data_IF_951519375889
#
_entry.id   IF_951519375889
#
_cell.length_a   1.000
_cell.length_b   1.000
_cell.length_c   1.000
_cell.angle_alpha   90.00
_cell.angle_beta   90.00
_cell.angle_gamma   90.00
#
_symmetry.space_group_name_H-M   'P 1'
#
loop_
_entity.id
_entity.type
_entity.pdbx_description
1 polymer ?
#
# COMPACT_ATOMS: atom_id res chain seq x y z
N UNK A 1 -9.11 -9.15 0.16
CA UNK A 1 -9.87 -8.84 -0.90
C UNK A 1 -11.12 -8.23 -0.41
N UNK A 2 -11.48 -7.27 0.68
CA UNK A 2 -12.39 -6.92 0.79
C UNK A 2 -12.69 -5.44 1.34
N UNK A 3 -11.84 -4.60 0.98
CA UNK A 3 -12.20 -3.20 1.46
C UNK A 3 -11.23 -2.40 1.14
N UNK A 4 -10.81 -1.51 -0.10
CA UNK A 4 -9.78 -0.19 -0.55
C UNK A 4 -10.47 0.14 -1.26
N UNK A 5 -11.18 1.38 -1.14
CA UNK A 5 -11.30 1.94 -2.48
C UNK A 5 -12.39 1.99 -3.27
N UNK A 6 -13.56 0.94 -2.26
CA UNK A 6 -14.82 1.54 -3.09
C UNK A 6 -16.14 1.73 -2.55
N UNK A 7 -16.10 3.24 -2.02
CA UNK A 7 -17.16 4.27 -1.70
C UNK A 7 -17.00 5.45 -2.19
N UNK A 8 -18.03 5.64 -3.12
CA UNK A 8 -18.39 7.38 -3.47
C UNK A 8 -17.95 8.24 -3.73
N UNK A 9 -17.44 7.85 -5.34
CA UNK A 9 -17.23 9.56 -5.69
C UNK A 9 -18.36 10.66 -6.70
N UNK A 10 -18.31 11.66 -5.82
CA UNK A 10 -19.16 12.73 -6.52
C UNK A 10 -18.92 14.00 -6.23
N UNK A 11 -18.40 14.75 -6.40
CA UNK A 11 -18.12 16.49 -6.37
C UNK A 11 -16.82 17.11 -6.63
N UNK A 12 -16.59 17.30 -7.91
CA UNK A 12 -15.29 18.11 -7.65
C UNK A 12 -15.80 19.45 -9.06
N UNK A 13 -16.38 20.58 -8.65
CA UNK A 13 -16.78 21.81 -9.78
C UNK A 13 -16.62 23.20 -9.66
N UNK A 14 -15.91 23.16 -7.97
CA UNK A 14 -15.50 24.71 -7.92
C UNK A 14 -13.87 25.60 -7.05
N UNK A 15 -13.09 24.04 -7.55
CA UNK A 15 -11.34 24.54 -7.86
C UNK A 15 -10.72 25.05 -8.98
N UNK A 16 -11.15 24.68 -10.54
CA UNK A 16 -10.75 25.11 -11.50
C UNK A 16 -10.97 26.27 -12.43
N UNK A 17 -10.96 27.19 -11.55
CA UNK A 17 -11.00 28.53 -12.08
C UNK A 17 -9.48 29.51 -11.98
N UNK A 18 -9.09 29.44 -11.67
CA UNK A 18 -7.26 29.76 -11.72
C UNK A 18 -6.18 29.33 -12.43
N UNK A 19 -6.37 28.96 -13.55
CA UNK A 19 -5.08 28.76 -14.19
C UNK A 19 -5.00 29.62 -15.59
N UNK A 20 -3.25 29.77 -15.46
CA UNK A 20 -2.97 30.81 -16.49
C UNK A 20 -2.31 30.32 -17.63
N UNK A 21 -2.13 31.11 -18.68
CA UNK A 21 -1.87 31.16 -19.82
C UNK A 21 -0.75 30.76 -20.26
N UNK A 22 0.49 30.38 -19.37
CA UNK A 22 1.90 29.63 -19.90
C UNK A 22 2.45 28.65 -19.78
N UNK A 23 1.39 27.23 -19.54
CA UNK A 23 1.96 26.22 -19.35
C UNK A 23 1.31 26.00 -21.00
N UNK A 24 0.51 26.52 -22.01
CA UNK A 24 0.02 25.87 -23.04
C UNK A 24 0.96 25.61 -24.10
N UNK A 25 2.50 26.85 -24.02
CA UNK A 25 3.13 27.23 -24.88
C UNK A 25 4.15 26.04 -25.72
N UNK A 26 4.52 25.08 -25.03
CA UNK A 26 5.68 24.40 -24.92
C UNK A 26 6.14 22.43 -24.99
N UNK A 27 4.59 22.58 -25.22
CA UNK A 27 4.27 20.84 -25.95
C UNK A 27 3.17 20.66 -26.63
N UNK A 28 3.74 20.87 -27.83
CA UNK A 28 3.08 19.94 -29.30
C UNK A 28 4.45 19.56 -30.13
N UNK A 29 3.22 18.69 -30.96
CA UNK A 29 2.41 17.79 -30.95
C UNK A 29 2.85 16.08 -31.10
N UNK A 30 2.46 15.41 -30.11
CA UNK A 30 3.15 14.34 -29.57
C UNK A 30 1.84 13.37 -28.71
N UNK A 31 0.61 13.64 -29.58
CA UNK A 31 -0.89 12.90 -29.10
C UNK A 31 -1.24 12.47 -30.27
N UNK A 32 -2.01 10.95 -30.75
CA UNK A 32 -3.14 10.04 -31.58
C UNK A 32 -3.98 10.71 -31.46
N UNK A 33 -4.88 11.02 -32.30
CA UNK A 33 -6.31 11.95 -32.31
C UNK A 33 -7.06 11.35 -31.74
N UNK A 34 -7.56 11.30 -30.51
CA UNK A 34 -8.88 10.79 -29.98
C UNK A 34 -9.47 11.82 -29.08
N UNK A 35 -8.70 12.90 -28.20
CA UNK A 35 -8.86 13.14 -27.11
C UNK A 35 -9.26 15.34 -27.29
N UNK A 36 -9.95 15.43 -28.62
CA UNK A 36 -10.56 16.63 -28.94
C UNK A 36 -12.02 16.91 -29.11
N UNK A 37 -12.69 17.07 -27.84
CA UNK A 37 -14.17 17.10 -28.00
C UNK A 37 -15.33 16.64 -27.43
N UNK A 38 -14.81 16.71 -25.75
CA UNK A 38 -15.77 16.65 -24.63
C UNK A 38 -15.94 18.06 -24.34
N UNK A 39 -17.13 18.51 -24.78
CA UNK A 39 -18.24 19.35 -24.46
C UNK A 39 -19.56 18.71 -23.58
N UNK A 40 -19.14 18.71 -22.77
CA UNK A 40 -20.69 18.29 -21.48
C UNK A 40 -21.64 18.97 -22.45
N UNK A 41 -22.45 17.84 -23.02
CA UNK A 41 -23.94 17.77 -23.38
C UNK A 41 -25.39 17.60 -21.88
N UNK A 42 -25.95 18.46 -21.45
CA UNK A 42 -26.72 17.64 -20.43
C UNK A 42 -27.50 16.77 -20.71
N UNK A 43 -28.04 15.35 -20.03
CA UNK A 43 -28.80 14.44 -20.41
C UNK A 43 -29.21 14.10 -19.29
N UNK A 44 -30.83 13.81 -19.77
CA UNK A 44 -31.67 13.84 -18.39
C UNK A 44 -31.77 12.56 -17.71
N UNK A 45 -31.79 12.63 -16.51
CA UNK A 45 -32.42 11.35 -15.28
C UNK A 45 -33.39 10.43 -16.31
N UNK A 46 -33.37 9.40 -15.85
CA UNK A 46 -33.86 7.81 -15.69
C UNK A 46 -33.93 6.93 -16.04
N UNK A 47 -33.43 5.49 -15.45
CA UNK A 47 -33.78 3.98 -15.42
C UNK A 47 -32.91 3.45 -14.61
N UNK A 48 -32.66 3.36 -13.00
CA UNK A 48 -33.44 2.45 -12.80
C UNK A 48 -32.56 0.85 -12.31
N UNK A 49 -32.51 0.97 -10.97
CA UNK A 49 -31.67 -0.27 -10.57
C UNK A 49 -31.25 -1.42 -11.14
N UNK A 50 -29.73 -1.74 -11.97
CA UNK A 50 -29.58 -3.36 -12.32
C UNK A 50 -28.94 -3.90 -11.34
N UNK A 51 -28.99 -4.67 -10.72
CA UNK A 51 -28.01 -5.42 -9.65
C UNK A 51 -26.59 -5.28 -10.36
N UNK A 52 -25.67 -5.85 -9.66
CA UNK A 52 -24.32 -6.14 -10.13
C UNK A 52 -24.09 -7.00 -11.18
N UNK A 53 -24.40 -7.26 -12.21
CA UNK A 53 -24.49 -8.57 -13.49
C UNK A 53 -23.36 -9.17 -12.68
N UNK A 54 -22.84 -10.20 -12.38
CA UNK A 54 -21.86 -11.20 -11.75
C UNK A 54 -21.64 -11.76 -13.43
N UNK A 55 -20.91 -11.31 -14.07
CA UNK A 55 -19.82 -12.10 -14.94
C UNK A 55 -19.57 -13.32 -14.86
N UNK A 56 -19.83 -14.23 -15.41
CA UNK A 56 -19.06 -15.73 -15.22
C UNK A 56 -17.49 -15.32 -15.44
N UNK A 57 -16.49 -15.91 -14.79
CA UNK A 57 -15.04 -15.13 -14.14
C UNK A 57 -14.36 -15.84 -15.41
N UNK A 58 -14.27 -16.98 -16.04
CA UNK A 58 -14.27 -17.12 -17.38
C UNK A 58 -14.02 -16.02 -18.86
N UNK A 59 -15.01 -15.32 -18.85
CA UNK A 59 -15.77 -13.93 -19.67
C UNK A 59 -14.73 -12.96 -19.32
N UNK A 60 -14.62 -12.41 -17.97
CA UNK A 60 -14.02 -11.50 -17.45
C UNK A 60 -12.48 -11.34 -17.57
N UNK A 61 -12.13 -12.73 -17.67
CA UNK A 61 -10.31 -12.89 -17.73
C UNK A 61 -10.45 -12.71 -19.41
N UNK A 62 -10.80 -13.11 -20.18
CA UNK A 62 -10.83 -12.99 -21.82
C UNK A 62 -10.72 -11.42 -22.00
N UNK A 63 -11.76 -11.01 -21.39
CA UNK A 63 -12.23 -9.24 -21.94
C UNK A 63 -10.77 -8.38 -21.27
N UNK A 64 -10.56 -8.84 -19.94
CA UNK A 64 -9.19 -8.19 -19.36
C UNK A 64 -8.02 -8.43 -20.65
N UNK A 65 -7.65 -9.74 -20.76
CA UNK A 65 -6.67 -10.45 -21.45
C UNK A 65 -6.70 -9.34 -22.80
N UNK A 66 -7.86 -9.26 -23.89
CA UNK A 66 -8.38 -7.94 -24.48
C UNK A 66 -7.53 -6.83 -24.01
N UNK A 67 -8.15 -6.05 -23.04
CA UNK A 67 -8.38 -4.51 -22.76
C UNK A 67 -6.70 -4.48 -22.11
N UNK A 68 -5.41 -5.42 -22.05
CA UNK A 68 -4.18 -5.52 -21.56
C UNK A 68 -3.86 -5.00 -22.94
N UNK A 69 -4.14 -5.72 -24.60
CA UNK A 69 -3.60 -5.47 -26.03
C UNK A 69 -4.26 -4.72 -26.22
N UNK A 70 -4.99 -3.64 -26.04
CA UNK A 70 -5.49 -2.56 -26.46
C UNK A 70 -5.85 -1.45 -25.41
N UNK A 71 -4.52 -1.13 -24.76
CA UNK A 71 -4.01 0.00 -23.42
C UNK A 71 -5.36 0.33 -23.18
N UNK A 72 -6.12 -0.99 -22.21
CA UNK A 72 -7.92 -0.45 -21.77
C UNK A 72 -7.15 -0.67 -20.14
N UNK A 73 -6.41 -0.74 -20.05
CA UNK A 73 -5.48 -0.83 -18.38
C UNK A 73 -4.76 0.23 -18.61
N UNK A 74 -4.95 1.27 -16.92
CA UNK A 74 -4.64 2.01 -17.16
C UNK A 74 -4.22 2.36 -15.55
N UNK A 75 -2.76 3.03 -15.35
CA UNK A 75 -2.68 3.12 -13.91
C UNK A 75 -3.08 4.56 -13.81
N UNK A 76 -3.59 4.47 -12.15
CA UNK A 76 -3.83 5.50 -11.70
C UNK A 76 -2.79 5.84 -10.35
N UNK A 77 -2.41 6.88 -9.99
CA UNK A 77 -1.82 6.93 -8.80
C UNK A 77 -1.58 7.73 -7.21
N UNK A 78 -1.62 7.02 -6.57
CA UNK A 78 -1.98 7.84 -5.17
C UNK A 78 -0.56 8.19 -4.48
N UNK A 79 -0.98 9.59 -3.98
CA UNK A 79 0.68 10.02 -3.17
C UNK A 79 0.77 9.30 -1.68
N UNK A 80 2.30 8.87 -1.75
CA UNK A 80 2.48 8.50 -0.60
C UNK A 80 3.29 9.64 0.12
N UNK A 81 3.18 10.12 1.47
CA UNK A 81 3.84 11.44 2.33
C UNK A 81 4.23 11.00 3.63
N UNK A 82 5.85 11.46 4.07
CA UNK A 82 5.87 11.66 4.95
C UNK A 82 5.45 12.34 6.15
N UNK A 83 4.86 11.38 6.96
CA UNK A 83 4.27 12.41 8.01
C UNK A 83 5.03 14.02 8.57
N UNK A 84 6.05 13.79 8.72
CA UNK A 84 6.86 14.95 9.89
C UNK A 84 7.17 15.84 8.57
N UNK A 85 7.12 15.90 7.58
CA UNK A 85 7.43 16.90 6.41
C UNK A 85 6.51 17.28 5.51
N UNK A 86 5.37 16.29 5.58
CA UNK A 86 4.81 16.37 4.58
C UNK A 86 4.59 16.46 2.93
N UNK A 87 6.33 16.55 2.64
CA UNK A 87 6.60 15.65 1.29
C UNK A 87 6.73 14.28 0.93
N UNK A 88 5.98 14.17 -0.30
CA UNK A 88 6.01 13.05 -1.41
C UNK A 88 7.17 12.09 -1.23
N UNK A 89 7.04 10.79 -0.94
CA UNK A 89 8.06 9.90 -0.89
C UNK A 89 8.06 8.63 -2.14
N UNK A 90 6.63 8.23 -2.17
CA UNK A 90 6.49 7.68 -3.18
C UNK A 90 5.47 7.92 -3.39
N UNK A 91 4.48 6.95 -4.65
CA UNK A 91 3.42 7.03 -5.21
C UNK A 91 2.73 5.17 -5.36
N UNK A 92 1.75 5.59 -5.62
CA UNK A 92 1.24 3.65 -5.45
C UNK A 92 0.36 3.56 -6.84
N UNK A 93 0.80 2.75 -7.50
CA UNK A 93 0.22 2.34 -8.89
C UNK A 93 -0.78 1.60 -8.78
N UNK A 94 -2.08 1.96 -8.77
CA UNK A 94 -3.16 1.21 -8.55
C UNK A 94 -4.00 1.52 -9.97
N UNK A 95 -4.24 -0.06 -10.62
CA UNK A 95 -4.84 -0.81 -11.99
C UNK A 95 -5.93 0.24 -11.75
N UNK A 96 -6.60 0.06 -13.18
CA UNK A 96 -7.99 0.46 -13.48
C UNK A 96 -8.70 0.24 -14.78
N UNK A 97 -9.11 -0.70 -14.88
CA UNK A 97 -9.64 -1.26 -15.90
C UNK A 97 -11.16 -0.10 -16.67
N UNK A 98 -10.61 0.74 -18.09
CA UNK A 98 -11.63 1.55 -19.01
C UNK A 98 -12.03 0.40 -19.56
N UNK A 99 -13.52 -0.15 -19.17
CA UNK A 99 -14.26 -0.67 -19.96
C UNK A 99 -15.76 0.59 -20.63
N UNK A 100 -15.65 0.40 -22.13
CA UNK A 100 -15.98 1.36 -22.96
C UNK A 100 -17.59 1.60 -22.47
N UNK A 101 -18.40 0.78 -22.10
CA UNK A 101 -19.57 0.53 -21.33
C UNK A 101 -19.97 1.29 -19.67
N UNK A 102 -18.63 0.96 -19.33
CA UNK A 102 -19.21 1.26 -17.79
C UNK A 102 -18.13 1.94 -17.22
N UNK A 103 -17.61 2.82 -18.25
CA UNK A 103 -16.37 3.94 -17.74
C UNK A 103 -15.15 2.86 -16.58
N UNK A 104 -14.93 3.35 -15.86
CA UNK A 104 -13.61 3.03 -14.64
C UNK A 104 -14.10 1.98 -13.84
N UNK A 105 -13.45 0.49 -14.08
CA UNK A 105 -13.50 -0.47 -13.29
C UNK A 105 -12.39 -1.05 -12.47
N UNK A 106 -13.07 -1.18 -11.37
CA UNK A 106 -12.25 -1.34 -10.05
C UNK A 106 -11.31 -2.00 -9.94
N UNK A 107 -10.01 -2.07 -9.15
CA UNK A 107 -9.94 -3.33 -8.84
C UNK A 107 -10.34 -4.78 -8.46
N UNK A 108 -10.88 -4.39 -7.44
CA UNK A 108 -11.83 -5.41 -6.47
C UNK A 108 -12.53 -6.17 -7.65
N UNK A 109 -13.21 -5.92 -8.35
CA UNK A 109 -14.09 -6.27 -9.50
C UNK A 109 -13.39 -7.30 -10.53
N UNK A 110 -12.04 -7.06 -10.82
CA UNK A 110 -11.56 -7.87 -11.79
C UNK A 110 -10.19 -8.63 -11.24
N UNK A 111 -9.26 -8.10 -10.16
CA UNK A 111 -8.19 -9.02 -9.50
C UNK A 111 -8.76 -10.06 -9.31
N UNK A 112 -9.40 -10.88 -8.34
CA UNK A 112 -9.95 -11.92 -8.11
C UNK A 112 -10.09 -12.90 -9.11
N UNK A 113 -10.54 -12.33 -10.29
CA UNK A 113 -10.64 -13.83 -11.05
C UNK A 113 -9.19 -13.80 -12.19
N UNK A 114 -8.46 -12.62 -12.24
CA UNK A 114 -7.10 -12.95 -12.20
C UNK A 114 -6.29 -13.69 -11.42
N UNK A 115 -6.31 -13.62 -10.58
CA UNK A 115 -5.36 -14.99 -9.61
C UNK A 115 -5.86 -16.09 -9.63
N UNK A 116 -7.39 -16.14 -9.70
CA UNK A 116 -7.89 -17.61 -9.65
C UNK A 116 -7.04 -18.19 -11.32
N UNK A 117 -6.33 -17.35 -12.56
CA UNK A 117 -6.12 -17.50 -13.60
C UNK A 117 -4.74 -17.66 -14.33
N UNK A 118 -5.12 -18.71 -15.19
CA UNK A 118 -3.39 -18.60 -16.19
C UNK A 118 -2.57 -17.15 -16.66
N UNK A 119 -3.76 -16.06 -16.23
CA UNK A 119 -3.53 -14.70 -16.63
C UNK A 119 -2.51 -14.13 -15.69
N UNK A 120 -2.66 -14.76 -14.27
CA UNK A 120 -2.09 -13.27 -13.46
C UNK A 120 -0.68 -12.78 -13.38
N UNK A 121 0.16 -14.14 -14.32
CA UNK A 121 1.80 -13.64 -14.43
C UNK A 121 1.82 -12.69 -15.18
N UNK A 122 1.37 -12.89 -16.57
CA UNK A 122 1.18 -11.74 -17.91
C UNK A 122 0.49 -10.32 -17.35
N UNK A 123 -0.27 -10.60 -16.24
CA UNK A 123 -1.22 -9.32 -15.85
C UNK A 123 -0.13 -9.07 -15.13
N UNK A 124 0.51 -9.08 -13.84
CA UNK A 124 1.47 -8.59 -13.14
C UNK A 124 2.70 -8.11 -13.82
N UNK A 125 3.19 -9.26 -14.54
CA UNK A 125 4.14 -8.31 -16.02
C UNK A 125 3.85 -7.29 -16.83
N UNK A 126 2.92 -7.29 -16.92
CA UNK A 126 1.55 -6.22 -17.51
C UNK A 126 2.04 -4.84 -16.71
N UNK A 127 1.54 -4.57 -15.37
CA UNK A 127 0.93 -3.68 -15.03
C UNK A 127 2.34 -3.34 -14.12
N UNK A 128 3.60 -3.88 -13.86
CA UNK A 128 5.05 -3.64 -13.60
C UNK A 128 5.81 -3.23 -14.39
N UNK A 129 5.26 -3.36 -16.17
CA UNK A 129 6.10 -2.75 -16.75
C UNK A 129 5.42 -1.17 -17.16
N UNK A 130 4.22 -1.00 -17.31
CA UNK A 130 3.53 0.22 -16.86
C UNK A 130 3.81 0.71 -16.02
N UNK A 131 4.48 0.27 -14.75
CA UNK A 131 4.43 1.47 -13.50
C UNK A 131 6.06 1.89 -13.62
N UNK A 132 6.85 0.50 -14.01
CA UNK A 132 8.65 1.28 -14.29
C UNK A 132 8.43 2.00 -15.43
N UNK A 133 7.80 2.06 -16.65
CA UNK A 133 7.58 2.91 -17.59
C UNK A 133 7.29 4.26 -17.23
N UNK A 134 6.46 4.27 -16.37
CA UNK A 134 5.75 5.95 -15.65
C UNK A 134 6.79 6.43 -14.76
N UNK A 135 7.59 5.31 -14.12
CA UNK A 135 8.37 6.14 -13.01
C UNK A 135 9.67 6.97 -13.98
N UNK A 136 9.96 6.11 -15.06
CA UNK A 136 11.11 6.13 -15.80
C UNK A 136 10.53 7.61 -16.48
N UNK A 137 9.54 8.22 -17.11
CA UNK A 137 9.22 8.87 -17.26
C UNK A 137 8.92 10.21 -16.47
N UNK A 138 8.62 10.11 -15.15
CA UNK A 138 8.73 11.34 -14.22
C UNK A 138 10.23 11.52 -13.91
N UNK A 139 11.60 10.24 -13.75
CA UNK A 139 12.55 10.61 -13.47
C UNK A 139 13.51 11.27 -14.58
N UNK A 140 12.99 11.39 -16.24
CA UNK A 140 13.35 11.74 -17.25
C UNK A 140 12.65 13.40 -17.24
N UNK A 141 11.50 13.61 -16.64
CA UNK A 141 11.08 14.85 -16.18
C UNK A 141 11.55 15.88 -15.26
N UNK A 142 12.62 15.29 -14.58
CA UNK A 142 13.39 15.90 -13.28
C UNK A 142 12.48 15.44 -11.93
N UNK A 143 11.39 14.78 -11.87
CA UNK A 143 10.49 14.24 -10.99
C UNK A 143 10.98 12.59 -10.40
N UNK A 144 11.76 12.42 -9.88
CA UNK A 144 12.10 11.22 -9.94
C UNK A 144 11.59 10.93 -8.12
N UNK A 145 10.62 10.08 -8.31
CA UNK A 145 9.34 9.65 -7.57
C UNK A 145 9.48 7.97 -7.12
N UNK A 146 9.91 7.57 -6.81
CA UNK A 146 9.57 5.68 -6.13
C UNK A 146 7.84 5.38 -6.83
N UNK A 147 7.46 4.55 -7.58
CA UNK A 147 6.53 4.22 -7.85
C UNK A 147 6.11 2.46 -7.33
N UNK A 148 5.16 2.63 -5.97
CA UNK A 148 5.05 1.48 -5.52
C UNK A 148 3.61 0.47 -6.31
N UNK A 149 4.39 -0.63 -7.04
CA UNK A 149 3.27 -1.79 -7.81
C UNK A 149 2.86 -2.85 -6.79
N UNK A 150 1.05 -3.16 -6.83
CA UNK A 150 0.98 -3.98 -6.17
C UNK A 150 1.38 -5.82 -7.05
N UNK A 151 1.52 -6.41 -6.34
CA UNK A 151 2.08 -8.01 -6.79
C UNK A 151 0.72 -8.81 -6.22
N UNK A 152 0.20 -9.88 -7.01
CA UNK A 152 -0.26 -10.91 -6.72
C UNK A 152 0.33 -11.95 -5.71
N UNK A 153 0.05 -12.80 -4.28
CA UNK A 153 0.76 -13.38 -4.28
C UNK A 153 0.90 -14.78 -5.24
N UNK A 154 0.47 -15.56 -5.94
CA UNK A 154 0.32 -16.43 -7.38
C UNK A 154 1.53 -15.90 -8.20
N UNK A 155 2.23 -14.53 -8.05
CA UNK A 155 3.14 -14.55 -9.27
C UNK A 155 4.13 -14.45 -8.30
N UNK A 156 4.53 -14.66 -6.90
CA UNK A 156 5.83 -14.96 -5.93
C UNK A 156 6.33 -16.31 -6.08
N UNK A 157 5.95 -17.27 -6.72
CA UNK A 157 5.73 -18.84 -6.97
C UNK A 157 6.86 -18.78 -8.37
N UNK A 158 6.22 -18.05 -9.17
CA UNK A 158 7.43 -18.08 -10.16
C UNK A 158 8.84 -17.60 -9.73
N UNK A 159 9.66 -18.53 -10.30
CA UNK A 159 11.11 -18.63 -10.19
C UNK A 159 12.14 -17.76 -11.35
N UNK A 160 10.84 -16.82 -12.02
CA UNK A 160 11.86 -16.46 -13.27
C UNK A 160 11.03 -14.79 -13.11
N UNK A 161 10.33 -14.62 -12.15
CA UNK A 161 9.71 -13.14 -11.93
C UNK A 161 10.72 -11.85 -11.08
N UNK A 162 11.64 -12.45 -10.63
CA UNK A 162 12.99 -11.82 -10.12
C UNK A 162 13.92 -10.80 -11.34
N UNK A 163 14.31 -12.07 -12.46
CA UNK A 163 14.80 -11.78 -13.76
C UNK A 163 14.09 -11.15 -14.52
N UNK A 164 12.85 -11.24 -14.49
CA UNK A 164 11.62 -10.26 -15.35
C UNK A 164 11.66 -9.06 -14.83
N UNK A 165 11.79 -8.85 -13.20
CA UNK A 165 11.61 -7.62 -12.73
C UNK A 165 13.13 -6.62 -13.50
N UNK A 166 14.24 -7.31 -13.18
CA UNK A 166 15.51 -6.15 -13.83
C UNK A 166 15.79 -6.66 -14.90
N UNK A 167 15.08 -7.07 -16.09
CA UNK A 167 15.45 -7.12 -17.12
C UNK A 167 14.17 -5.52 -17.48
N UNK A 168 12.97 -5.87 -16.90
CA UNK A 168 12.22 -4.62 -17.19
C UNK A 168 12.58 -3.34 -17.03
N UNK A 169 12.89 -3.43 -15.70
CA UNK A 169 14.49 -1.98 -15.12
C UNK A 169 15.22 -1.71 -16.14
N UNK A 170 16.01 -2.89 -16.16
CA UNK A 170 17.30 -2.41 -17.38
C UNK A 170 17.09 -1.71 -18.61
N UNK A 171 15.74 -2.62 -19.33
CA UNK A 171 15.04 -2.28 -20.69
C UNK A 171 14.74 -0.84 -20.48
N UNK A 172 14.00 -0.46 -19.33
CA UNK A 172 13.76 1.08 -19.41
C UNK A 172 14.94 2.09 -18.82
N UNK A 173 16.04 1.27 -18.23
CA UNK A 173 16.78 2.43 -17.49
C UNK A 173 16.82 3.02 -16.28
N UNK A 174 15.46 2.50 -15.46
CA UNK A 174 15.12 2.87 -14.11
C UNK A 174 16.17 2.35 -13.32
N UNK A 175 16.46 2.88 -12.55
CA UNK A 175 17.45 2.60 -11.40
C UNK A 175 16.19 1.93 -10.41
N UNK A 176 16.60 0.58 -9.80
CA UNK A 176 15.85 0.02 -9.00
C UNK A 176 15.38 0.37 -7.66
N UNK A 177 15.93 1.19 -6.85
CA UNK A 177 15.54 2.42 -5.80
C UNK A 177 14.05 3.07 -6.38
N UNK A 178 13.89 3.20 -7.53
CA UNK A 178 12.94 3.86 -8.05
C UNK A 178 11.28 3.15 -8.23
N UNK A 179 11.50 1.73 -7.79
CA UNK A 179 10.56 0.51 -7.82
C UNK A 179 10.27 0.34 -6.47
N UNK A 180 9.56 0.13 -6.20
CA UNK A 180 8.60 -0.73 -4.89
C UNK A 180 7.66 -1.76 -5.29
N UNK A 181 8.00 -2.24 -4.42
CA UNK A 181 7.07 -3.87 -4.49
C UNK A 181 5.69 -3.78 -3.39
N UNK A 182 4.82 -3.71 -3.46
CA UNK A 182 3.86 -4.17 -2.50
C UNK A 182 3.22 -5.35 -2.38
N UNK A 183 3.27 -6.23 -0.94
CA UNK A 183 2.54 -7.39 -1.35
C UNK A 183 1.52 -7.92 0.21
N UNK A 184 0.59 -8.22 -0.47
CA UNK A 184 -0.10 -8.56 0.72
C UNK A 184 -0.15 -9.60 1.98
N UNK A 185 -0.29 -9.44 3.43
CA UNK A 185 -0.22 -10.45 4.08
C UNK A 185 -0.99 -11.78 3.93
N UNK A 186 -1.67 -12.05 3.38
CA UNK A 186 -2.36 -13.15 2.83
C UNK A 186 -1.19 -14.09 1.90
N UNK A 187 -0.58 -13.54 1.07
CA UNK A 187 0.42 -14.17 0.49
C UNK A 187 1.41 -14.84 1.23
N UNK A 188 2.04 -14.46 2.10
CA UNK A 188 2.47 -15.41 3.27
C UNK A 188 1.93 -16.82 3.20
N UNK A 189 0.79 -16.47 3.86
CA UNK A 189 -0.17 -17.79 4.69
C UNK A 189 -0.23 -18.97 3.72
N UNK A 190 -0.45 -18.84 2.21
CA UNK A 190 0.33 -19.81 1.31
C UNK A 190 1.24 -20.24 0.67
N UNK A 191 2.50 -19.01 0.90
CA UNK A 191 3.82 -19.09 0.33
C UNK A 191 4.88 -20.16 0.74
N UNK A 192 5.35 -20.81 -0.33
CA UNK A 192 6.61 -21.91 0.45
C UNK A 192 8.21 -20.99 0.36
N UNK A 193 8.57 -21.45 0.36
CA UNK A 193 10.61 -21.18 0.11
C UNK A 193 10.67 -20.34 -1.33
N UNK A 194 10.08 -20.21 -2.13
CA UNK A 194 10.56 -19.71 -3.66
C UNK A 194 9.88 -18.05 -3.65
N UNK A 195 8.80 -17.85 -2.76
CA UNK A 195 8.58 -16.34 -2.08
C UNK A 195 9.68 -15.43 -1.72
N UNK A 196 9.70 -16.05 -0.24
CA UNK A 196 10.80 -16.12 0.82
C UNK A 196 12.13 -15.51 -0.71
N UNK A 197 12.36 -16.28 -1.03
CA UNK A 197 13.74 -16.07 -2.10
C UNK A 197 13.51 -15.17 -3.12
N UNK A 198 12.34 -14.90 -3.63
CA UNK A 198 11.95 -13.98 -4.77
C UNK A 198 12.07 -12.27 -4.24
N UNK A 199 11.73 -12.08 -2.47
CA UNK A 199 12.19 -10.85 -2.26
C UNK A 199 13.32 -10.72 -1.65
N UNK A 200 13.81 -11.46 -1.27
CA UNK A 200 15.71 -11.42 -1.31
C UNK A 200 15.77 -10.63 -2.02
N UNK A 201 16.02 -11.70 -3.68
CA UNK A 201 16.79 -11.08 -4.75
C UNK A 201 15.92 -9.69 -4.96
N UNK A 202 14.71 -9.38 -5.09
CA UNK A 202 14.36 -8.12 -4.75
C UNK A 202 15.00 -6.94 -4.24
N UNK A 203 15.19 -7.26 -2.73
CA UNK A 203 15.45 -6.55 -1.85
C UNK A 203 17.62 -6.12 -2.14
N UNK A 204 18.03 -7.61 -2.39
CA UNK A 204 19.36 -7.47 -3.00
C UNK A 204 19.54 -6.84 -3.80
N UNK A 205 19.24 -6.50 -4.70
CA UNK A 205 19.04 -5.60 -6.03
C UNK A 205 18.54 -4.06 -5.86
N UNK A 206 17.75 -3.81 -4.57
CA UNK A 206 17.73 -2.29 -4.21
C UNK A 206 16.24 -1.73 -4.78
N UNK A 207 15.73 -3.01 -4.82
CA UNK A 207 14.13 -3.12 -4.58
C UNK A 207 13.25 -2.84 -3.41
N UNK A 208 12.60 -2.06 -3.32
CA UNK A 208 11.97 -1.87 -2.02
C UNK A 208 10.99 -2.64 -2.20
N UNK A 209 10.46 -3.50 -0.61
CA UNK A 209 9.53 -4.50 -0.78
C UNK A 209 8.17 -3.69 0.48
N UNK A 210 7.37 -4.01 0.16
CA UNK A 210 6.35 -3.37 1.44
C UNK A 210 5.51 -4.39 1.86
N UNK A 211 5.37 -4.87 3.15
CA UNK A 211 4.11 -5.71 3.57
C UNK A 211 2.83 -4.80 3.96
N UNK A 212 1.80 -4.95 2.78
CA UNK A 212 0.38 -4.85 3.13
C UNK A 212 -0.91 -5.20 3.70
N UNK A 213 -1.71 -4.79 3.99
CA UNK A 213 -2.83 -5.12 5.25
C UNK A 213 -2.55 -6.11 6.18
N UNK A 214 -1.34 -5.69 6.80
CA UNK A 214 -1.10 -6.40 8.00
C UNK A 214 -1.80 -5.65 8.98
N UNK A 215 -1.88 -7.09 10.06
CA UNK A 215 -3.31 -7.19 10.81
C UNK A 215 -4.27 -7.44 10.77
N UNK A 216 -4.89 -7.18 9.24
CA UNK A 216 -6.18 -8.18 8.47
C UNK A 216 -6.11 -9.66 8.01
N UNK A 217 -4.76 -10.08 8.42
CA UNK A 217 -4.62 -11.56 7.67
C UNK A 217 -3.96 -12.52 9.29
N UNK A 218 -3.58 -13.51 8.81
CA UNK A 218 -3.16 -14.65 10.00
C UNK A 218 -2.00 -14.77 9.77
N UNK A 219 -0.67 -13.84 9.59
CA UNK A 219 0.50 -14.08 9.86
C UNK A 219 1.23 -14.00 11.12
N UNK A 220 1.64 -15.45 11.41
CA UNK A 220 2.65 -14.92 12.88
C UNK A 220 3.54 -14.30 12.81
N UNK A 221 3.36 -13.72 14.26
CA UNK A 221 4.92 -12.32 14.58
C UNK A 221 6.05 -13.15 13.99
N UNK A 222 6.31 -14.69 14.12
CA UNK A 222 7.27 -15.32 13.92
C UNK A 222 8.00 -15.20 12.55
N UNK A 223 7.26 -14.91 11.38
CA UNK A 223 6.96 -15.02 9.86
C UNK A 223 7.65 -13.76 9.84
N UNK A 224 6.86 -12.39 10.22
CA UNK A 224 6.81 -11.16 9.76
C UNK A 224 8.26 -10.78 10.32
N UNK A 225 9.38 -11.59 10.89
CA UNK A 225 10.37 -11.59 11.19
C UNK A 225 11.78 -11.30 11.01
N UNK A 226 11.22 -13.00 9.67
CA UNK A 226 12.16 -13.27 8.45
C UNK A 226 11.88 -12.57 7.23
N UNK A 227 10.71 -12.22 6.76
CA UNK A 227 10.69 -11.46 5.73
C UNK A 227 11.33 -10.07 5.50
N UNK A 228 11.53 -10.65 4.03
CA UNK A 228 12.67 -9.49 3.71
C UNK A 228 11.91 -8.07 3.28
N UNK A 229 11.28 -7.64 3.80
CA UNK A 229 10.21 -6.28 3.83
C UNK A 229 11.23 -4.97 4.39
N UNK A 230 10.89 -3.72 4.22
CA UNK A 230 11.36 -2.15 4.48
C UNK A 230 10.23 -1.78 5.04
N UNK A 231 9.35 -2.04 4.79
CA UNK A 231 8.03 -0.93 5.13
C UNK A 231 6.89 -2.01 5.46
N UNK A 232 5.90 -1.31 6.33
CA UNK A 232 4.77 -2.52 7.08
C UNK A 232 4.02 -1.68 6.49
N UNK A 233 2.88 -1.89 5.86
CA UNK A 233 1.67 -0.76 6.03
C UNK A 233 0.64 -1.45 6.86
N UNK A 234 -0.42 -0.09 7.69
CA UNK A 234 -1.35 -0.41 8.54
C UNK A 234 -2.30 -0.17 7.73
N UNK A 235 -3.04 -1.44 8.04
CA UNK A 235 -4.92 -0.68 6.80
C UNK A 235 -5.60 -0.43 7.80
N UNK A 236 -6.23 0.71 6.55
CA UNK A 236 -7.48 1.86 7.34
C UNK A 236 -8.30 1.25 8.16
N UNK A 237 -8.94 -0.29 8.37
CA UNK A 237 -9.73 -0.66 8.75
C UNK A 237 -9.41 -0.23 10.51
N UNK A 238 -7.98 -0.17 10.81
CA UNK A 238 -7.52 0.32 11.97
C UNK A 238 -7.04 1.01 12.22
N UNK A 239 -6.64 2.54 11.11
CA UNK A 239 -6.31 3.47 10.85
C UNK A 239 -7.16 4.69 11.26
N UNK A 240 -8.08 4.33 10.25
CA UNK A 240 -9.41 5.51 10.36
C UNK A 240 -10.17 5.49 11.98
N UNK A 241 -10.89 4.04 12.50
CA UNK A 241 -11.57 4.14 13.57
C UNK A 241 -10.51 4.60 14.88
N UNK A 242 -9.32 4.67 14.82
CA UNK A 242 -8.23 4.90 15.62
C UNK A 242 -8.88 6.49 16.23
N UNK A 243 -9.31 7.00 15.72
CA UNK A 243 -9.79 8.67 15.77
C UNK A 243 -10.29 8.65 17.16
N UNK A 244 -11.40 7.53 17.54
CA UNK A 244 -12.54 7.50 18.36
C UNK A 244 -12.41 6.05 19.38
N UNK A 245 -11.64 4.97 18.90
CA UNK A 245 -12.00 4.00 19.10
C UNK A 245 -10.36 3.42 19.52
N UNK A 246 -10.70 3.66 21.14
CA UNK A 246 -9.03 3.00 21.79
C UNK A 246 -8.21 1.79 21.25
N UNK A 247 -9.37 0.89 21.04
CA UNK A 247 -8.80 -0.76 20.39
C UNK A 247 -8.05 -0.63 19.07
N UNK A 248 -8.80 0.09 18.55
CA UNK A 248 -8.34 0.09 17.37
C UNK A 248 -6.77 1.05 17.39
N UNK A 249 -6.53 2.09 17.86
CA UNK A 249 -5.85 2.66 18.47
C UNK A 249 -4.67 1.78 18.87
N UNK A 250 -4.19 1.57 20.04
CA UNK A 250 -3.66 0.17 20.54
C UNK A 250 -2.97 -0.77 19.19
N UNK A 251 -3.99 -0.85 18.46
CA UNK A 251 -3.47 -1.86 17.21
C UNK A 251 -2.59 -0.99 16.50
N UNK A 252 -2.71 -0.08 15.87
CA UNK A 252 -2.06 1.12 15.15
C UNK A 252 -0.68 1.32 15.78
N UNK A 253 -0.55 1.91 17.22
CA UNK A 253 0.61 1.73 18.01
C UNK A 253 1.02 0.45 18.04
N UNK A 254 0.74 -0.60 18.22
CA UNK A 254 1.54 -1.90 18.33
C UNK A 254 2.22 -2.27 17.03
N UNK A 255 1.34 -2.04 15.88
CA UNK A 255 2.13 -1.83 14.41
C UNK A 255 2.93 -1.10 14.42
N UNK A 256 3.06 0.26 14.42
CA UNK A 256 4.02 1.14 14.59
C UNK A 256 5.18 0.63 14.86
N UNK A 257 5.22 -0.18 16.60
CA UNK A 257 6.17 -0.24 17.43
C UNK A 257 7.06 -1.41 17.19
N UNK A 258 6.11 -2.54 16.29
CA UNK A 258 6.85 -3.48 15.77
C UNK A 258 7.38 -3.46 14.89
N UNK A 259 7.03 -2.43 13.46
CA UNK A 259 7.49 -2.14 12.46
C UNK A 259 9.22 -1.45 12.78
N UNK A 260 9.26 -0.83 13.59
CA UNK A 260 10.41 0.06 13.74
C UNK A 260 11.31 -0.85 14.73
N UNK A 261 10.78 -1.62 15.61
CA UNK A 261 11.53 -2.91 16.38
C UNK A 261 12.30 -3.58 15.44
N UNK A 262 11.51 -3.90 14.30
CA UNK A 262 12.28 -4.75 13.01
C UNK A 262 12.83 -3.85 12.11
N UNK A 263 13.28 -2.47 12.60
CA UNK A 263 13.74 -1.43 11.36
C UNK A 263 13.25 -1.59 10.20
N UNK A 264 12.07 -1.42 10.57
CA UNK A 264 10.70 -1.07 9.28
C UNK A 264 10.30 0.14 9.26
N UNK A 265 9.81 0.66 8.54
CA UNK A 265 9.41 1.87 8.34
C UNK A 265 7.71 1.73 8.22
N UNK A 266 7.03 2.45 8.96
CA UNK A 266 5.26 2.38 9.23
C UNK A 266 4.75 3.51 8.44
N UNK A 267 3.62 3.17 7.47
CA UNK A 267 2.98 3.45 6.48
C UNK A 267 1.26 2.98 7.31
N UNK A 268 0.65 4.52 7.45
CA UNK A 268 -0.50 4.70 7.73
C UNK A 268 -1.98 4.68 6.52
N UNK A 269 -2.83 3.75 6.31
CA UNK A 269 -3.29 3.57 5.07
C UNK A 269 -4.78 4.34 5.52
N UNK A 270 -5.32 4.86 4.50
CA UNK A 270 -6.90 5.64 4.21
C UNK A 270 -7.30 6.75 5.36
N UNK A 271 -5.88 7.60 5.33
CA UNK A 271 -5.69 8.53 6.46
C UNK A 271 -6.50 9.74 5.43
N UNK A 272 -8.12 10.39 6.12
CA UNK A 272 -8.73 11.08 5.53
C UNK A 272 -9.26 12.25 6.44
N UNK A 273 -8.78 12.32 7.37
CA UNK A 273 -9.17 13.70 8.31
C UNK A 273 -7.66 13.98 9.06
N UNK A 274 -7.60 15.39 9.51
CA UNK A 274 -6.48 15.85 10.13
C UNK A 274 -6.62 15.21 11.59
N UNK A 275 -7.26 15.06 12.07
CA UNK A 275 -7.28 14.09 13.37
C UNK A 275 -6.86 13.10 13.53
N UNK A 276 -7.05 11.78 12.24
CA UNK A 276 -6.13 10.77 12.27
C UNK A 276 -4.68 10.92 12.43
N UNK A 277 -4.63 12.14 11.11
CA UNK A 277 -3.34 12.59 10.69
C UNK A 277 -2.31 13.17 12.00
N UNK A 278 -2.94 13.86 12.64
CA UNK A 278 -2.03 14.51 14.24
C UNK A 278 -2.13 13.28 14.86
N UNK A 279 -2.40 12.27 14.99
CA UNK A 279 -2.50 10.68 16.35
C UNK A 279 -1.77 9.96 15.65
N UNK A 280 -1.44 9.69 14.47
CA UNK A 280 -0.51 8.80 13.47
C UNK A 280 0.97 9.46 13.69
N UNK A 281 1.15 10.97 13.74
CA UNK A 281 2.28 11.43 14.13
C UNK A 281 2.64 11.35 15.68
N UNK A 282 1.81 11.71 16.24
CA UNK A 282 2.01 11.75 17.90
C UNK A 282 2.77 9.58 18.27
N UNK A 283 1.71 9.09 17.33
CA UNK A 283 2.30 7.64 17.77
C UNK A 283 3.76 7.37 16.95
N UNK A 284 4.36 8.43 16.32
CA UNK A 284 5.59 8.39 15.96
C UNK A 284 5.42 7.43 14.23
N UNK A 285 4.65 7.49 13.42
CA UNK A 285 4.55 6.63 12.75
C UNK A 285 5.10 7.83 11.55
N UNK A 286 5.57 6.84 10.37
CA UNK A 286 6.37 7.40 9.32
C UNK A 286 5.76 7.97 7.99
N UNK A 287 5.32 7.50 7.79
CA UNK A 287 4.61 7.78 6.49
C UNK A 287 3.02 7.81 6.38
N UNK A 288 2.44 8.39 5.45
CA UNK A 288 0.91 7.95 5.38
C UNK A 288 0.23 8.26 4.00
N UNK A 289 -1.39 7.21 3.60
CA UNK A 289 -1.68 7.67 2.53
C UNK A 289 -3.05 7.97 2.70
N UNK A 290 -3.76 8.66 1.70
CA UNK A 290 -4.94 8.49 1.97
C UNK A 290 -5.81 9.99 1.11
N UNK A 291 -7.14 9.75 1.24
CA UNK A 291 -8.17 11.03 0.59
C UNK A 291 -7.58 12.22 1.05
N UNK A 292 -7.10 12.40 2.76
CA UNK A 292 -6.65 13.97 2.92
C UNK A 292 -5.33 14.39 2.07
N UNK A 293 -5.15 13.33 1.64
CA UNK A 293 -3.36 13.35 0.92
C UNK A 293 -3.82 13.53 -0.50
N UNK A 294 -4.26 12.81 -1.00
CA UNK A 294 -4.64 12.94 -2.32
C UNK A 294 -5.49 11.40 -3.21
N UNK A 295 -6.57 11.63 -3.64
CA UNK A 295 -7.32 10.18 -4.14
C UNK A 295 -6.35 9.87 -5.67
N UNK A 296 -6.42 8.33 -5.65
CA UNK A 296 -5.59 7.93 -6.73
C UNK A 296 -6.08 8.81 -8.27
N UNK A 297 -5.57 9.36 -9.06
CA UNK A 297 -5.09 10.34 -10.15
C UNK A 297 -4.35 9.68 -11.24
N UNK A 298 -4.98 10.13 -12.58
CA UNK A 298 -3.96 9.72 -13.66
C UNK A 298 -2.67 10.30 -13.53
N UNK A 299 -1.41 9.76 -14.16
CA UNK A 299 0.18 10.28 -14.33
C UNK A 299 -0.09 11.83 -14.16
N UNK A 300 -1.04 12.64 -15.29
CA UNK A 300 -0.94 13.98 -15.34
C UNK A 300 -1.46 15.05 -14.28
N UNK A 301 -2.09 14.24 -13.71
CA UNK A 301 -2.51 15.13 -12.66
C UNK A 301 -1.66 14.55 -11.38
N UNK A 302 -1.00 13.78 -11.15
CA UNK A 302 -0.68 13.25 -10.03
C UNK A 302 1.00 14.62 -9.81
N UNK A 303 1.40 14.89 -11.08
CA UNK A 303 2.79 15.37 -11.34
C UNK A 303 2.09 16.87 -10.29
N UNK A 304 1.42 17.24 -9.85
CA UNK A 304 1.25 18.39 -8.81
C UNK A 304 1.67 18.23 -7.61
N UNK A 305 1.34 16.68 -6.66
CA UNK A 305 2.17 16.55 -5.68
C UNK A 305 3.31 16.18 -5.82
N UNK A 306 4.01 15.95 -6.92
CA UNK A 306 5.81 16.12 -6.91
C UNK A 306 6.51 16.69 -7.42
N UNK A 307 5.86 18.37 -7.90
CA UNK A 307 6.70 19.50 -7.31
C UNK A 307 6.86 19.99 -6.12
N UNK A 308 8.12 20.70 -6.22
CA UNK A 308 8.60 20.89 -5.14
C UNK A 308 7.52 21.99 -4.44
N UNK A 309 6.61 22.95 -5.15
CA UNK A 309 6.09 24.19 -4.74
C UNK A 309 4.64 23.50 -4.69
N UNK A 310 3.77 22.76 -4.69
CA UNK A 310 2.47 22.41 -4.69
C UNK A 310 2.36 21.58 -3.43
N UNK A 311 3.28 21.24 -2.52
CA UNK A 311 2.69 20.54 -1.46
C UNK A 311 2.18 21.06 -0.05
N UNK A 312 1.92 22.91 -0.78
CA UNK A 312 1.95 24.07 0.21
C UNK A 312 1.17 23.32 1.47
N UNK A 313 -0.70 22.68 1.11
CA UNK A 313 -1.56 22.57 2.64
C UNK A 313 -0.65 21.34 3.27
N UNK A 314 -0.14 20.24 2.92
CA UNK A 314 0.39 19.17 3.72
C UNK A 314 1.30 19.84 4.11
N UNK A 315 2.26 20.35 4.10
CA UNK A 315 3.58 21.01 4.82
C UNK A 315 2.65 21.87 5.99
N UNK A 316 1.62 22.81 5.72
CA UNK A 316 1.32 23.16 6.12
C UNK A 316 0.78 22.47 7.22
N UNK A 317 -0.30 21.44 7.22
CA UNK A 317 -0.91 20.08 7.94
C UNK A 317 0.57 19.81 8.40
N UNK A 318 1.70 19.47 8.34
CA UNK A 318 2.99 18.87 9.28
C UNK A 318 3.63 19.93 10.12
N UNK A 319 3.28 21.18 9.62
CA UNK A 319 3.92 22.54 10.07
C UNK A 319 2.76 23.06 11.46
N UNK A 320 2.21 22.73 11.42
CA UNK A 320 0.71 22.96 12.07
C UNK A 320 0.51 22.06 13.73
N UNK A 321 0.76 20.78 13.41
CA UNK A 321 0.31 19.50 14.36
C UNK A 321 1.97 20.06 15.56
N UNK A 322 1.41 20.68 16.22
CA UNK A 322 2.49 21.26 17.32
C UNK A 322 3.13 20.07 17.77
N UNK A 323 4.09 20.11 18.10
CA UNK A 323 5.33 18.99 19.03
C UNK A 323 4.47 18.67 20.18
N UNK A 324 4.50 17.47 20.66
CA UNK A 324 3.65 16.62 21.92
C UNK A 324 4.41 17.56 22.60
N UNK A 325 3.27 18.03 23.59
CA UNK A 325 3.89 18.66 25.04
C UNK A 325 4.76 17.62 26.07
N UNK A 326 5.95 17.72 26.98
CA UNK A 326 6.42 16.94 27.73
C UNK A 326 5.82 15.70 28.58
N UNK A 327 5.02 16.28 28.89
CA UNK A 327 3.89 15.34 29.72
C UNK A 327 3.33 14.38 29.06
N UNK A 328 2.62 14.64 27.70
CA UNK A 328 1.99 13.41 26.61
C UNK A 328 3.50 12.95 25.96
N UNK A 329 4.22 13.00 26.20
CA UNK A 329 5.44 12.17 25.81
C UNK A 329 5.71 10.86 26.94
N UNK A 330 5.55 11.21 28.56
CA UNK A 330 5.92 10.83 29.02
C UNK A 330 4.51 9.44 29.06
N UNK A 331 3.42 9.93 29.32
CA UNK A 331 1.95 8.97 29.01
C UNK A 331 2.29 8.06 28.16
N UNK A 332 2.59 8.58 26.94
CA UNK A 332 2.94 8.02 25.67
C UNK A 332 4.38 6.70 26.15
N UNK A 333 5.47 7.41 26.63
CA UNK A 333 6.29 6.48 27.13
C UNK A 333 6.25 5.55 28.23
N UNK A 334 4.89 5.58 28.76
CA UNK A 334 4.87 4.64 29.78
C UNK A 334 3.34 3.43 29.70
N UNK A 335 2.99 3.99 28.42
CA UNK A 335 2.03 2.74 27.48
C UNK A 335 3.01 2.23 26.73
N UNK A 336 3.64 2.57 26.09
CA UNK A 336 4.86 2.39 24.30
C UNK A 336 5.87 1.22 25.53
N UNK A 337 5.91 0.96 27.28
CA UNK A 337 6.53 0.03 27.88
C UNK A 337 6.00 -1.54 27.86
N UNK A 338 4.33 -1.25 28.19
CA UNK A 338 3.95 -2.52 27.96
C UNK A 338 3.64 -3.45 26.38
N UNK A 339 3.61 -2.76 25.64
CA UNK A 339 4.31 -3.19 24.01
C UNK A 339 5.42 -3.39 23.68
N UNK A 340 6.65 -2.92 24.24
CA UNK A 340 7.74 -3.12 24.44
C UNK A 340 8.12 -4.45 24.85
N UNK A 341 6.99 -4.64 26.04
CA UNK A 341 7.98 -5.65 27.02
C UNK A 341 7.34 -7.00 26.59
N UNK A 342 6.07 -6.75 25.59
CA UNK A 342 5.40 -8.00 24.22
C UNK A 342 6.46 -8.38 23.59
N UNK A 343 7.20 -6.92 22.76
CA UNK A 343 8.13 -7.32 21.40
C UNK A 343 9.44 -7.83 22.29
N UNK A 344 10.23 -7.33 23.59
CA UNK A 344 11.39 -8.16 23.86
C UNK A 344 11.18 -9.90 24.06
N UNK A 345 9.55 -9.78 24.87
CA UNK A 345 9.50 -11.07 24.45
C UNK A 345 9.28 -12.02 23.26
N UNK A 346 9.29 -11.16 22.41
CA UNK A 346 8.73 -12.00 20.94
C UNK A 346 10.39 -12.12 20.61
N UNK A 347 11.03 -10.80 20.89
CA UNK A 347 12.62 -11.01 20.46
C UNK A 347 13.38 -12.29 20.84
N UNK A 348 13.11 -12.32 21.68
CA UNK A 348 13.46 -13.13 23.11
C UNK A 348 13.04 -15.03 22.29
N UNK A 349 11.60 -15.19 21.23
CA UNK A 349 11.08 -15.84 20.89
C UNK A 349 11.95 -16.62 19.74
N UNK A 350 11.79 -15.28 18.91
CA UNK A 350 12.68 -14.90 17.66
C UNK A 350 14.11 -15.59 17.57
N UNK A 351 14.81 -15.43 18.83
CA UNK A 351 16.10 -15.69 18.79
C UNK A 351 16.51 -16.69 19.41
N UNK A 352 15.80 -17.37 20.48
CA UNK A 352 15.14 -18.88 20.74
C UNK A 352 15.04 -19.53 19.33
N UNK A 353 14.06 -19.41 18.39
CA UNK A 353 13.78 -19.83 17.32
C UNK A 353 15.17 -20.18 16.50
N UNK A 354 16.06 -19.17 16.37
CA UNK A 354 17.00 -18.99 15.13
C UNK A 354 18.24 -19.70 15.74
N UNK A 355 18.40 -20.32 17.16
CA UNK A 355 19.31 -20.87 17.58
C UNK A 355 18.85 -22.00 18.22
N UNK A 356 17.87 -22.25 18.61
CA UNK A 356 17.61 -24.09 18.88
C UNK A 356 17.39 -25.34 18.04
N UNK A 357 18.14 -26.29 18.59
CA UNK A 357 17.56 -27.80 18.02
C UNK A 357 16.04 -27.93 18.46
N UNK A 358 15.61 -28.73 17.34
CA UNK A 358 13.83 -29.19 18.03
C UNK A 358 13.31 -29.63 19.13
N UNK A 359 14.27 -30.25 19.22
CA UNK A 359 14.25 -31.02 21.27
C UNK A 359 14.26 -30.07 22.14
N UNK A 360 15.03 -28.98 22.07
CA UNK A 360 14.82 -27.76 23.30
C UNK A 360 13.54 -26.69 23.20
N UNK A 361 12.36 -26.54 22.22
CA UNK A 361 11.32 -25.91 22.36
C UNK A 361 10.24 -26.56 22.90
N UNK A 362 10.27 -27.91 22.58
CA UNK A 362 9.25 -29.53 23.28
C UNK A 362 9.36 -29.19 24.37
N UNK A 363 10.44 -28.97 25.26
CA UNK A 363 10.91 -29.13 26.88
C UNK A 363 10.46 -27.26 27.13
N UNK A 364 10.62 -26.31 26.62
CA UNK A 364 9.98 -25.18 26.94
C UNK A 364 9.02 -24.93 27.27
N UNK A 365 8.31 -25.30 25.99
CA UNK A 365 6.62 -25.80 25.57
C UNK A 365 5.66 -26.41 27.02
N UNK A 366 6.55 -26.97 27.48
CA UNK A 366 5.90 -27.89 28.59
C UNK A 366 6.03 -27.43 29.69
N UNK A 367 7.19 -26.72 29.88
CA UNK A 367 7.37 -25.62 31.38
C UNK A 367 6.49 -24.58 31.41
N UNK A 368 5.72 -23.67 29.80
CA UNK A 368 4.70 -23.10 30.34
C UNK A 368 3.87 -23.34 30.29
N UNK A 369 2.92 -24.39 29.53
CA UNK A 369 1.65 -25.47 30.22
C UNK A 369 1.75 -25.59 31.49
N UNK A 370 2.72 -25.96 32.54
CA UNK A 370 2.82 -26.30 34.21
C UNK A 370 2.48 -25.04 34.70
N UNK A 371 2.55 -23.54 34.49
CA UNK A 371 2.37 -22.89 35.23
C UNK A 371 1.34 -22.18 34.95
N UNK A 372 0.30 -22.43 33.60
CA UNK A 372 -0.49 -22.17 33.95
C UNK A 372 -2.18 -22.53 34.49
N UNK A 373 -1.75 -23.94 34.85
CA UNK A 373 -2.88 -24.73 35.52
C UNK A 373 -2.33 -24.05 37.62
N UNK A 374 -1.21 -23.63 37.67
CA UNK A 374 -1.44 -23.33 39.21
C UNK A 374 -1.61 -21.25 39.11
N UNK A 375 -1.82 -21.18 38.40
CA UNK A 375 -2.72 -19.40 38.48
C UNK A 375 -4.25 -19.98 38.46
N UNK A 376 -4.92 -21.23 38.01
CA UNK A 376 -6.09 -21.00 37.93
C UNK A 376 -7.27 -21.62 38.92
N UNK A 377 -6.20 -21.94 39.63
CA UNK A 377 -7.14 -22.83 41.23
C UNK A 377 -6.91 -21.81 42.19
N UNK A 378 -6.66 -20.30 42.05
CA UNK A 378 -6.96 -19.52 43.12
C UNK A 378 -7.94 -18.45 42.44
N UNK A 379 -8.63 -18.63 41.74
CA UNK A 379 -9.96 -17.51 41.72
C UNK A 379 -11.11 -17.67 41.59
N UNK A 380 -11.52 -19.15 42.23
CA UNK A 380 -12.86 -20.06 42.19
C UNK A 380 -12.63 -20.57 44.00
N UNK A 381 -13.48 -19.83 44.62
CA UNK A 381 -14.15 -20.05 45.54
C UNK A 381 -14.89 -19.95 46.02
#
# INVERSE_FOLDING_TARGET
>A
WMSACSSMEWASARYLASWSSRVRSDMGPLLPPFFNGYRERPMARREGDRPPMHMPTHSLVWRLERAMRQDRLVLHYQPKVDLQTGRVIAVEALVRWYDPRRGIVPPDEFVPAVEDSRLVGTFNRHVLGMGIRQARRWQRAGLPVPVAVNLTPECLDDPDLPDDVQRLLRDAGLPPRLLRLEITERAFTALGSSAEQAMEQFTANGISVALDDFGVGFSSMARLVRLPVDVLKIDRTFVMPMATDERSAVVVRAAIEIAHSLGLRAVAEGVETEQVWRRLRLLGCDWAQGYLIGRPAPAEETVRYLEPGDAGPLRQLAALTREPRPGERRAQTQENLAVRTMIDRLDWVANAVTRSRPDELRRVAAASAGGARVALRHRYC
#
